data_IF_824567545965
#
_entry.id   IF_824567545965
#
_cell.length_a   1.000
_cell.length_b   1.000
_cell.length_c   1.000
_cell.angle_alpha   90.00
_cell.angle_beta   90.00
_cell.angle_gamma   90.00
#
_symmetry.space_group_name_H-M   'P 1'
#
loop_
_entity.id
_entity.type
_entity.pdbx_description
1 polymer ?
#
# COMPACT_ATOMS: atom_id res chain seq x y z
N UNK A 1 -13.91 20.53 -4.02
CA UNK A 1 -12.74 20.04 -4.42
C UNK A 1 -12.37 18.72 -4.17
N UNK A 2 -12.20 17.49 -5.13
CA UNK A 2 -11.73 16.20 -4.63
C UNK A 2 -10.54 15.94 -3.78
N UNK A 3 -10.77 15.41 -2.68
CA UNK A 3 -9.15 14.96 -1.99
C UNK A 3 -8.42 14.18 -2.96
N UNK A 4 -7.35 13.88 -3.47
CA UNK A 4 -6.44 13.51 -3.45
C UNK A 4 -6.57 11.76 -2.88
N UNK A 5 -7.18 10.49 -3.92
CA UNK A 5 -7.03 9.41 -3.13
C UNK A 5 -6.11 8.62 -4.07
N UNK A 6 -5.20 7.99 -2.78
CA UNK A 6 -3.80 6.67 -3.48
C UNK A 6 -4.07 5.53 -2.53
N UNK A 7 -4.02 4.41 -3.69
CA UNK A 7 -3.95 3.09 -2.87
C UNK A 7 -2.30 3.06 -2.60
N UNK A 8 -1.98 2.24 -2.00
CA UNK A 8 0.19 2.27 -1.83
C UNK A 8 0.06 0.57 -1.55
N UNK A 9 0.60 -0.19 -1.87
CA UNK A 9 1.14 -1.20 -1.37
C UNK A 9 3.09 -1.28 -1.46
N UNK A 10 3.49 -2.50 -0.65
CA UNK A 10 5.05 -2.50 -0.28
C UNK A 10 5.22 -3.84 -0.84
N UNK A 11 5.82 -4.01 -2.17
CA UNK A 11 6.47 -5.42 -2.38
C UNK A 11 8.21 -5.31 -2.16
N UNK A 12 8.80 -6.65 -1.78
CA UNK A 12 10.19 -6.50 -1.10
C UNK A 12 10.31 -7.70 -1.18
N UNK A 13 11.35 -8.61 -1.56
CA UNK A 13 12.32 -9.90 -1.61
C UNK A 13 11.22 -10.80 -2.59
N UNK A 14 11.28 -12.12 -2.19
CA UNK A 14 10.85 -12.88 -2.54
C UNK A 14 9.15 -13.46 -2.46
N UNK A 15 9.07 -13.41 -1.13
CA UNK A 15 7.84 -13.88 -0.33
C UNK A 15 6.43 -14.35 -1.02
N UNK A 16 6.50 -12.71 -1.81
CA UNK A 16 5.27 -12.59 -3.01
C UNK A 16 5.43 -12.05 -4.40
N UNK A 17 5.25 -12.78 -5.13
CA UNK A 17 5.63 -12.49 -6.68
C UNK A 17 4.50 -11.32 -7.05
N UNK A 18 4.97 -10.63 -8.53
CA UNK A 18 4.49 -10.09 -8.66
C UNK A 18 2.62 -10.16 -9.06
N UNK A 19 2.26 -11.38 -9.50
CA UNK A 19 0.94 -11.55 -9.11
C UNK A 19 -0.28 -11.21 -8.30
N UNK A 20 0.50 -10.97 -7.19
CA UNK A 20 0.13 -10.30 -5.72
C UNK A 20 -0.11 -8.94 -6.00
N UNK A 21 0.64 -8.35 -6.07
CA UNK A 21 0.16 -6.81 -7.19
C UNK A 21 -1.13 -6.74 -7.79
N UNK A 22 -0.72 -7.43 -8.91
CA UNK A 22 -1.70 -6.90 -9.84
C UNK A 22 -2.68 -7.48 -9.82
N UNK A 23 -2.88 -8.80 -9.03
CA UNK A 23 -4.43 -9.14 -7.90
C UNK A 23 -5.05 -8.03 -7.22
N UNK A 24 -4.27 -6.77 -6.47
CA UNK A 24 -4.28 -6.33 -5.45
C UNK A 24 -4.90 -4.83 -6.05
N UNK A 25 -4.27 -4.76 -7.77
CA UNK A 25 -4.64 -3.46 -8.42
C UNK A 25 -5.57 -3.80 -8.92
N UNK A 26 -6.17 -4.80 -9.68
CA UNK A 26 -7.35 -5.18 -9.86
C UNK A 26 -8.58 -5.73 -8.82
N UNK A 27 -8.49 -5.69 -7.95
CA UNK A 27 -9.20 -5.86 -6.96
C UNK A 27 -9.30 -4.34 -6.58
N UNK A 28 -8.93 -3.65 -6.10
CA UNK A 28 -9.04 -2.07 -5.89
C UNK A 28 -9.77 -1.43 -7.58
N UNK A 29 -9.39 -1.79 -8.53
CA UNK A 29 -10.06 -1.22 -9.37
C UNK A 29 -11.59 -1.42 -9.85
N UNK A 30 -11.83 -2.84 -9.35
CA UNK A 30 -13.53 -3.27 -9.33
C UNK A 30 -14.39 -2.56 -8.10
N UNK A 31 -13.89 -2.47 -7.09
CA UNK A 31 -14.04 -1.79 -5.54
C UNK A 31 -14.07 -0.29 -5.02
N UNK A 32 -14.34 0.22 -6.76
CA UNK A 32 -14.36 1.91 -6.33
C UNK A 32 -14.90 2.84 -7.51
N UNK A 33 -15.72 3.64 -7.07
CA UNK A 33 -16.21 4.46 -7.96
C UNK A 33 -16.05 5.02 -8.84
N UNK A 34 -14.67 5.70 -8.47
CA UNK A 34 -13.63 6.48 -9.55
C UNK A 34 -12.26 5.93 -9.28
N UNK A 35 -11.52 6.23 -10.46
CA UNK A 35 -10.27 6.28 -10.31
C UNK A 35 -9.20 6.61 -9.22
N UNK A 36 -8.73 5.45 -8.58
CA UNK A 36 -7.57 6.00 -7.51
C UNK A 36 -6.23 5.93 -8.00
N UNK A 37 -5.45 6.55 -7.50
CA UNK A 37 -3.68 6.82 -7.75
C UNK A 37 -3.70 5.31 -7.04
N UNK A 38 -3.01 4.07 -7.72
CA UNK A 38 -2.31 2.97 -7.42
C UNK A 38 -0.72 2.87 -7.18
N UNK A 39 0.29 3.11 -6.19
CA UNK A 39 1.45 3.44 -5.76
C UNK A 39 1.79 1.57 -5.58
N UNK A 40 3.06 1.25 -5.90
CA UNK A 40 3.33 -0.15 -5.52
C UNK A 40 4.76 0.77 -5.42
N UNK A 41 5.34 0.44 -4.19
CA UNK A 41 7.13 0.50 -3.43
C UNK A 41 7.57 -1.10 -3.50
N UNK A 42 8.53 -1.07 -4.55
CA UNK A 42 9.20 -2.11 -4.30
C UNK A 42 10.71 -2.21 -5.15
N UNK A 43 11.37 -2.95 -4.51
CA UNK A 43 12.90 -2.81 -5.44
C UNK A 43 13.25 -3.62 -6.50
N UNK A 44 12.01 -4.63 -6.92
CA UNK A 44 11.28 -5.30 -8.42
C UNK A 44 10.23 -5.13 -8.86
N UNK A 45 9.99 -4.25 -9.88
CA UNK A 45 8.95 -3.83 -10.51
C UNK A 45 8.72 -5.39 -11.84
N UNK A 46 9.51 -6.55 -12.15
CA UNK A 46 9.53 -7.53 -12.92
C UNK A 46 8.31 -7.88 -12.85
N UNK A 47 7.62 -8.28 -13.94
CA UNK A 47 5.86 -8.88 -14.53
C UNK A 47 4.92 -8.12 -13.87
N UNK A 48 5.24 -7.11 -13.31
CA UNK A 48 4.15 -5.48 -12.93
C UNK A 48 3.54 -5.26 -14.19
N UNK A 49 2.24 -5.05 -13.68
CA UNK A 49 1.35 -4.76 -14.87
C UNK A 49 1.54 -3.41 -15.19
N UNK A 50 1.75 -2.42 -16.95
CA UNK A 50 2.27 -0.85 -16.98
C UNK A 50 1.59 -0.23 -16.10
N UNK A 51 0.47 -0.27 -16.06
CA UNK A 51 -0.28 0.75 -15.87
C UNK A 51 -0.80 0.86 -14.09
N UNK A 52 0.49 0.51 -13.57
CA UNK A 52 0.58 0.34 -11.88
C UNK A 52 2.18 1.25 -11.81
N UNK A 53 1.74 2.58 -10.88
CA UNK A 53 2.80 3.80 -10.48
C UNK A 53 3.75 2.85 -9.84
N UNK A 54 5.21 2.96 -10.14
CA UNK A 54 6.40 1.96 -9.43
C UNK A 54 7.39 2.87 -8.88
N UNK A 55 7.29 2.99 -7.87
CA UNK A 55 8.39 3.93 -7.04
C UNK A 55 9.59 2.90 -5.98
N UNK A 56 10.68 3.14 -5.80
CA UNK A 56 11.55 2.54 -5.04
C UNK A 56 11.02 2.14 -3.59
N UNK A 57 11.75 1.27 -3.23
CA UNK A 57 11.46 1.15 -1.71
C UNK A 57 11.87 2.08 -0.86
N UNK A 58 11.34 2.96 0.41
CA UNK A 58 11.87 3.56 1.14
C UNK A 58 13.26 3.49 1.87
N UNK A 59 14.00 3.97 2.06
CA UNK A 59 14.98 3.60 3.30
C UNK A 59 14.43 3.67 4.47
N UNK A 60 14.70 2.37 5.32
CA UNK A 60 14.13 2.19 6.48
C UNK A 60 15.16 1.56 7.24
N UNK A 61 15.62 2.10 8.15
CA UNK A 61 16.06 1.88 9.57
C UNK A 61 16.39 0.36 9.79
N UNK A 62 17.60 -0.46 9.57
CA UNK A 62 17.28 -1.60 10.00
C UNK A 62 16.68 -1.92 12.32
N UNK A 63 15.69 -2.37 12.09
CA UNK A 63 15.31 -2.30 13.64
C UNK A 63 16.63 -2.61 14.99
N UNK A 64 16.84 -2.56 16.06
CA UNK A 64 17.66 -2.89 16.93
C UNK A 64 17.79 -4.15 17.32
N UNK A 65 17.13 -5.20 16.71
CA UNK A 65 17.04 -6.95 17.28
C UNK A 65 16.62 -7.26 15.97
N UNK A 66 17.22 -8.25 16.75
CA UNK A 66 17.97 -9.99 15.39
C UNK A 66 16.57 -10.33 14.93
N UNK A 67 15.45 -10.09 15.31
CA UNK A 67 14.28 -10.61 15.12
C UNK A 67 13.30 -9.99 14.11
N UNK A 68 13.95 -8.87 14.16
CA UNK A 68 12.95 -7.90 13.19
C UNK A 68 13.58 -7.90 11.75
N UNK A 69 14.39 -8.87 11.36
CA UNK A 69 14.30 -9.04 9.75
C UNK A 69 13.46 -9.96 8.91
N UNK A 70 12.63 -10.92 10.17
CA UNK A 70 11.62 -11.55 9.88
C UNK A 70 10.37 -10.70 10.15
N UNK A 71 10.21 -9.58 10.74
CA UNK A 71 9.39 -8.79 11.12
C UNK A 71 9.11 -7.68 9.48
N UNK A 72 8.70 -8.24 8.59
CA UNK A 72 8.06 -7.31 7.91
C UNK A 72 7.48 -6.10 7.88
N UNK A 73 6.59 -5.71 8.80
CA UNK A 73 5.70 -4.65 9.13
C UNK A 73 6.34 -3.40 9.61
N UNK A 74 7.67 -3.62 9.92
CA UNK A 74 8.86 -2.17 10.22
C UNK A 74 8.67 -1.53 8.92
N UNK A 75 8.50 -1.93 7.66
CA UNK A 75 9.04 -1.56 6.13
C UNK A 75 7.73 -0.07 6.06
N UNK A 76 6.85 -0.73 6.62
CA UNK A 76 5.44 0.26 6.67
C UNK A 76 5.64 1.53 7.34
N UNK A 77 5.89 1.96 8.53
CA UNK A 77 6.78 2.74 9.12
C UNK A 77 7.02 4.23 8.46
N UNK A 78 7.60 3.26 7.04
CA UNK A 78 8.17 4.60 6.13
C UNK A 78 6.88 5.18 5.54
N UNK A 79 6.07 4.72 5.05
CA UNK A 79 4.88 5.34 4.68
C UNK A 79 4.52 6.57 5.72
N UNK A 80 4.56 6.63 6.92
CA UNK A 80 4.43 7.86 7.66
C UNK A 80 4.79 9.04 6.79
N UNK A 81 5.60 8.91 6.36
CA UNK A 81 6.73 10.01 5.61
C UNK A 81 5.90 10.72 4.94
N UNK A 82 4.87 10.98 4.39
CA UNK A 82 4.11 10.83 2.86
C UNK A 82 4.94 11.88 2.44
N UNK A 83 5.28 12.76 2.52
CA UNK A 83 5.55 13.86 2.17
C UNK A 83 7.00 13.69 1.15
N UNK A 84 8.04 13.03 1.72
CA UNK A 84 8.96 12.23 1.18
C UNK A 84 8.77 11.39 -0.06
N UNK A 85 7.64 10.65 0.33
CA UNK A 85 7.25 9.69 -0.36
C UNK A 85 6.51 10.16 -1.69
N UNK A 86 6.28 11.42 -1.78
CA UNK A 86 5.37 11.89 -2.70
C UNK A 86 3.93 11.81 -2.74
N UNK A 87 3.70 11.56 -1.41
CA UNK A 87 2.22 10.83 -1.48
C UNK A 87 1.14 12.38 -0.25
N UNK A 88 -0.08 12.40 -1.66
CA UNK A 88 -0.75 13.23 -1.08
C UNK A 88 -2.33 13.20 -1.09
N UNK A 89 -3.07 13.76 -0.09
CA UNK A 89 -4.47 13.47 0.13
C UNK A 89 -4.56 12.23 0.90
N UNK A 90 -5.98 11.34 0.71
CA UNK A 90 -6.15 10.12 1.69
C UNK A 90 -5.06 9.39 1.15
N UNK A 91 -4.51 8.92 1.88
CA UNK A 91 -3.50 7.36 1.08
C UNK A 91 -3.97 6.16 1.91
N UNK A 92 -4.67 5.27 1.40
CA UNK A 92 -4.89 3.69 1.98
C UNK A 92 -4.16 3.20 1.54
N UNK A 93 -2.94 2.27 2.71
CA UNK A 93 -2.27 1.47 2.68
C UNK A 93 -2.74 -0.19 2.86
N UNK A 94 -2.50 -0.80 1.58
CA UNK A 94 -2.79 -2.53 1.51
C UNK A 94 -1.89 -3.50 1.62
N UNK A 95 -2.32 -4.43 2.48
CA UNK A 95 -1.55 -6.07 2.34
C UNK A 95 -1.40 -6.54 0.67
N UNK A 96 -0.21 -7.05 0.47
CA UNK A 96 -0.65 -7.70 -0.89
C UNK A 96 -1.52 -8.99 -0.92
N UNK A 97 -1.69 -10.11 0.66
CA UNK A 97 -2.76 -10.58 0.53
C UNK A 97 -3.71 -10.89 0.99
N UNK A 98 -4.23 -9.80 0.90
CA UNK A 98 -5.71 -9.55 1.17
C UNK A 98 -6.61 -9.86 -0.08
N UNK A 99 -7.84 -9.92 0.48
CA UNK A 99 -9.13 -9.99 -1.01
C UNK A 99 -10.26 -8.87 -0.34
N UNK A 100 -10.66 -8.62 -1.34
CA UNK A 100 -11.37 -7.27 -1.01
C UNK A 100 -12.79 -7.67 -1.64
N UNK A 101 -13.45 -7.69 -0.67
CA UNK A 101 -15.30 -8.33 -1.00
C UNK A 101 -16.36 -7.33 -1.46
N UNK A 102 -15.84 -6.15 -1.42
CA UNK A 102 -17.11 -4.90 -1.58
C UNK A 102 -16.17 -3.98 -1.69
N UNK A 103 -16.87 -2.77 -2.07
CA UNK A 103 -15.84 -1.22 -2.52
C UNK A 103 -15.20 -1.27 -0.96
N UNK A 104 -14.16 -0.40 -1.62
CA UNK A 104 -13.51 0.52 -0.19
C UNK A 104 -13.68 1.62 -0.12
N UNK A 105 -14.75 1.83 -1.11
CA UNK A 105 -14.65 3.48 -0.71
C UNK A 105 -15.08 4.62 0.76
N UNK A 106 -15.69 3.16 1.42
CA UNK A 106 -15.80 3.91 2.87
C UNK A 106 -14.54 3.71 4.27
N UNK A 107 -13.13 3.64 3.37
CA UNK A 107 -11.64 3.20 3.92
C UNK A 107 -10.98 4.46 3.53
N UNK A 108 -11.78 5.43 2.47
CA UNK A 108 -11.51 6.91 2.31
C UNK A 108 -12.15 7.95 3.15
N UNK A 109 -13.25 7.63 3.88
CA UNK A 109 -14.02 8.80 4.56
C UNK A 109 -13.67 8.81 6.17
N UNK A 110 -14.15 9.94 6.39
CA UNK A 110 -13.35 10.15 7.96
C UNK A 110 -13.18 11.08 7.86
N UNK A 111 -12.96 12.32 8.92
CA UNK A 111 -11.86 13.36 9.27
C UNK A 111 -10.55 13.04 9.84
N UNK A 112 -10.77 11.89 10.47
CA UNK A 112 -9.11 11.30 11.35
C UNK A 112 -7.76 11.76 10.42
N UNK A 113 -6.82 11.89 11.05
CA UNK A 113 -5.66 12.17 10.26
C UNK A 113 -4.97 10.65 10.29
N UNK A 114 -5.69 10.18 10.68
CA UNK A 114 -4.95 8.37 11.00
C UNK A 114 -6.01 7.41 11.30
N UNK A 115 -6.04 6.27 10.29
CA UNK A 115 -7.76 5.26 10.94
C UNK A 115 -6.71 4.09 10.54
N UNK A 116 -7.32 2.56 11.15
CA UNK A 116 -7.08 1.35 10.99
C UNK A 116 -8.06 0.94 11.27
N UNK A 117 -8.25 -0.22 10.76
CA UNK A 117 -9.12 -1.14 11.10
C UNK A 117 -8.94 -1.54 12.16
N UNK A 118 -9.98 -2.04 12.99
CA UNK A 118 -9.99 -3.17 14.44
C UNK A 118 -9.59 -5.00 13.96
N UNK A 119 -8.91 -4.99 15.25
CA UNK A 119 -8.34 -6.27 15.30
C UNK A 119 -9.30 -7.07 15.88
N UNK A 120 -10.09 -8.38 15.63
CA UNK A 120 -10.80 -8.90 16.54
C UNK A 120 -10.29 -10.00 17.34
N UNK A 121 -8.89 -10.29 17.64
CA UNK A 121 -8.00 -10.78 18.04
C UNK A 121 -8.02 -11.16 19.46
#
# INVERSE_FOLDING_TARGET
MNVSRTVVCLKWGDMYGPEYVNRLFAMVSRNVDSPVRFVCFTEDATGLRDDIEIKALPDFPEPPYKYARYCSAWRKLALFDAAKLGLEGRVLFLDLDIVILRSIEPLFEGAAPFMMLENWY
#
